data_IF_038708921701
#
_entry.id   IF_038708921701
#
_cell.length_a   1.000
_cell.length_b   1.000
_cell.length_c   1.000
_cell.angle_alpha   90.00
_cell.angle_beta   90.00
_cell.angle_gamma   90.00
#
_symmetry.space_group_name_H-M   'P 1'
#
loop_
_entity.id
_entity.type
_entity.pdbx_description
1 polymer ?
#
# COMPACT_ATOMS: atom_id res chain seq x y z
N UNK A 1 -7.83 -2.86 0.62
CA UNK A 1 -8.59 -3.25 -0.48
C UNK A 1 -8.10 -2.24 -1.55
N UNK A 2 -7.19 -2.60 -2.64
CA UNK A 2 -6.79 -1.98 -3.80
C UNK A 2 -7.85 -0.98 -4.54
N UNK A 3 -8.64 -1.91 -4.96
CA UNK A 3 -9.83 -1.39 -5.56
C UNK A 3 -10.79 -0.20 -4.90
N UNK A 4 -10.73 -0.44 -3.81
CA UNK A 4 -11.87 0.77 -3.07
C UNK A 4 -10.34 2.35 -2.92
N UNK A 5 -9.21 1.33 -2.54
CA UNK A 5 -8.48 2.63 -2.39
C UNK A 5 -8.37 3.47 -4.03
N UNK A 6 -8.22 2.95 -5.19
CA UNK A 6 -8.22 3.75 -6.13
C UNK A 6 -9.62 4.25 -6.59
N UNK A 7 -10.69 3.64 -5.77
CA UNK A 7 -12.19 4.69 -6.39
C UNK A 7 -12.08 6.30 -5.35
N UNK A 8 -11.37 5.66 -3.76
CA UNK A 8 -11.52 6.80 -2.86
C UNK A 8 -10.75 7.72 -3.48
N UNK A 9 -8.88 7.83 -3.95
CA UNK A 9 -8.30 8.03 -4.65
C UNK A 9 -8.82 9.05 -5.92
N UNK A 10 -9.99 8.61 -6.48
CA UNK A 10 -11.10 9.79 -7.61
C UNK A 10 -12.28 10.14 -6.55
N UNK A 11 -12.73 10.18 -5.62
CA UNK A 11 -13.88 9.99 -4.77
C UNK A 11 -14.40 11.58 -4.57
N UNK A 12 -13.15 12.16 -4.44
CA UNK A 12 -13.56 14.06 -4.00
C UNK A 12 -11.99 14.69 -4.53
N UNK A 13 -12.73 16.06 -4.72
CA UNK A 13 -11.76 17.31 -5.51
C UNK A 13 -9.99 17.11 -5.15
N UNK A 14 -10.09 16.98 -3.15
CA UNK A 14 -9.03 17.01 -2.96
C UNK A 14 -8.14 15.93 -3.03
N UNK A 15 -9.18 14.41 -3.02
CA UNK A 15 -8.27 13.28 -3.49
C UNK A 15 -7.74 13.25 -4.91
N UNK A 16 -8.63 13.70 -6.14
CA UNK A 16 -8.48 13.65 -7.31
C UNK A 16 -6.77 14.54 -7.49
N UNK A 17 -7.03 15.36 -6.97
CA UNK A 17 -5.47 15.91 -6.27
C UNK A 17 -4.52 15.74 -6.56
N UNK A 18 -4.84 14.73 -5.14
CA UNK A 18 -3.85 13.88 -4.56
C UNK A 18 -3.27 13.25 -5.45
N UNK A 19 -4.08 12.13 -5.88
CA UNK A 19 -4.19 10.96 -7.25
C UNK A 19 -3.49 11.22 -8.36
N UNK A 20 -3.85 12.72 -9.09
CA UNK A 20 -2.94 13.33 -9.89
C UNK A 20 -1.48 13.49 -9.73
N UNK A 21 -1.31 14.10 -8.75
CA UNK A 21 -0.10 14.52 -8.29
C UNK A 21 0.61 13.20 -7.73
N UNK A 22 0.12 12.08 -7.41
CA UNK A 22 0.76 10.65 -7.53
C UNK A 22 0.86 10.30 -8.62
N UNK A 23 0.14 10.04 -9.47
CA UNK A 23 -0.05 9.71 -11.00
C UNK A 23 1.44 10.57 -12.12
N UNK A 24 1.35 12.30 -11.57
CA UNK A 24 2.45 12.53 -12.34
C UNK A 24 4.04 12.28 -11.86
N UNK A 25 3.86 11.88 -10.34
CA UNK A 25 5.13 11.27 -10.30
C UNK A 25 5.41 10.06 -10.97
N UNK A 26 4.80 9.22 -10.65
CA UNK A 26 4.86 7.67 -11.48
C UNK A 26 5.00 7.52 -12.63
N UNK A 27 4.43 8.64 -13.59
CA UNK A 27 4.60 8.82 -15.01
C UNK A 27 6.45 9.63 -15.34
N UNK A 28 6.15 10.73 -14.28
CA UNK A 28 8.05 11.37 -13.87
C UNK A 28 9.11 10.33 -14.00
N UNK A 29 8.64 9.75 -13.02
CA UNK A 29 10.09 8.15 -12.45
C UNK A 29 9.89 7.38 -14.34
N UNK A 30 8.99 7.09 -14.86
CA UNK A 30 8.64 6.65 -15.99
C UNK A 30 9.89 6.95 -17.18
N UNK A 31 9.24 7.92 -17.13
CA UNK A 31 9.50 9.57 -18.75
C UNK A 31 11.19 9.64 -18.19
N UNK A 32 11.71 9.91 -16.90
CA UNK A 32 13.26 9.99 -16.21
C UNK A 32 14.26 8.73 -17.01
N UNK A 33 12.96 7.68 -17.23
CA UNK A 33 14.23 6.41 -16.99
C UNK A 33 13.85 5.73 -18.11
N UNK A 34 12.82 6.40 -19.38
CA UNK A 34 13.01 5.96 -20.87
C UNK A 34 13.48 4.79 -21.16
N UNK A 35 15.14 5.35 -21.30
CA UNK A 35 15.99 4.28 -21.83
C UNK A 35 16.61 3.20 -21.11
N UNK A 36 15.95 2.79 -20.10
CA UNK A 36 15.90 1.63 -19.42
C UNK A 36 14.78 0.75 -19.70
N UNK A 37 13.56 1.72 -19.68
CA UNK A 37 12.15 0.82 -19.72
C UNK A 37 11.79 0.27 -20.71
N UNK A 38 12.28 1.15 -21.76
CA UNK A 38 11.88 1.20 -23.11
C UNK A 38 12.83 0.48 -24.24
N UNK A 39 14.15 -0.03 -23.27
CA UNK A 39 15.39 -0.84 -24.28
C UNK A 39 14.81 -2.00 -24.30
N UNK A 40 14.50 -2.64 -22.84
CA UNK A 40 14.11 -3.98 -22.60
C UNK A 40 12.55 -4.41 -23.01
N UNK A 41 12.20 -3.49 -23.09
CA UNK A 41 10.94 -3.52 -24.04
C UNK A 41 10.26 -4.16 -25.12
N UNK A 42 10.67 -5.20 -25.77
CA UNK A 42 10.16 -6.02 -26.92
C UNK A 42 9.15 -6.43 -27.14
N UNK A 43 8.39 -6.77 -25.99
CA UNK A 43 7.19 -7.79 -26.01
C UNK A 43 6.09 -7.19 -24.88
N UNK A 44 6.00 -6.46 -24.38
CA UNK A 44 5.07 -6.25 -23.78
C UNK A 44 4.28 -4.67 -23.99
N UNK A 45 4.73 -4.23 -24.96
CA UNK A 45 3.72 -3.11 -25.99
C UNK A 45 3.71 -1.85 -24.91
N UNK A 46 4.61 -1.50 -24.22
CA UNK A 46 4.38 -0.22 -23.79
C UNK A 46 4.53 0.89 -24.81
N UNK A 47 3.17 1.95 -24.53
CA UNK A 47 3.07 2.96 -25.56
C UNK A 47 3.80 4.31 -24.39
N UNK A 48 4.70 4.90 -24.87
CA UNK A 48 5.24 5.94 -24.20
C UNK A 48 4.46 7.17 -24.20
N UNK A 49 4.22 7.33 -25.37
CA UNK A 49 3.06 8.54 -25.41
C UNK A 49 1.72 8.75 -24.58
N UNK A 50 1.24 7.59 -24.44
CA UNK A 50 0.10 7.04 -23.77
C UNK A 50 0.55 7.01 -22.19
N UNK A 51 1.57 6.37 -21.70
CA UNK A 51 2.03 6.61 -20.36
C UNK A 51 2.08 8.51 -19.59
N UNK A 52 2.77 8.96 -20.57
CA UNK A 52 3.16 10.45 -20.40
C UNK A 52 1.63 11.47 -20.28
N UNK A 53 0.96 10.87 -20.82
CA UNK A 53 -0.44 11.52 -20.23
C UNK A 53 -1.27 10.91 -19.84
N UNK A 54 -1.23 10.05 -18.57
CA UNK A 54 -2.06 9.49 -17.81
C UNK A 54 -2.21 10.36 -16.69
N UNK A 55 -3.57 10.90 -16.50
CA UNK A 55 -3.89 11.73 -15.08
C UNK A 55 -4.61 11.24 -13.93
N UNK A 56 -4.84 9.53 -13.99
CA UNK A 56 -5.35 8.91 -12.62
C UNK A 56 -4.38 7.50 -12.76
N UNK A 57 -4.23 7.20 -11.47
CA UNK A 57 -3.94 6.28 -10.77
C UNK A 57 -3.99 5.10 -11.63
N UNK A 58 -5.35 4.63 -12.08
CA UNK A 58 -5.53 3.62 -12.94
C UNK A 58 -5.70 3.80 -14.61
N UNK A 59 -5.50 4.73 -14.99
CA UNK A 59 -4.81 5.04 -16.25
C UNK A 59 -3.33 4.64 -16.37
N UNK A 60 -2.59 4.97 -15.12
CA UNK A 60 -1.31 4.96 -15.58
C UNK A 60 -1.22 3.25 -14.88
N UNK A 61 -1.75 2.34 -13.98
CA UNK A 61 -1.99 1.16 -13.92
C UNK A 61 -2.47 0.29 -15.34
N UNK A 62 -3.36 0.76 -16.12
CA UNK A 62 -3.66 0.58 -16.91
C UNK A 62 -2.11 0.51 -18.44
N UNK A 63 -1.76 1.74 -18.21
CA UNK A 63 -0.79 2.11 -19.68
C UNK A 63 0.55 1.21 -19.10
N UNK A 64 0.92 1.39 -18.03
CA UNK A 64 2.28 1.01 -17.81
C UNK A 64 2.20 -0.57 -16.39
N UNK A 65 1.44 -0.06 -15.65
CA UNK A 65 1.38 -1.32 -14.47
C UNK A 65 1.23 -3.01 -14.97
N UNK A 66 -0.11 -2.96 -15.72
CA UNK A 66 -0.67 -3.90 -16.27
C UNK A 66 0.30 -5.38 -16.71
N UNK A 67 0.97 -4.16 -18.06
CA UNK A 67 1.76 -4.34 -18.99
C UNK A 67 3.29 -5.21 -18.46
N UNK A 68 3.78 -4.34 -17.56
CA UNK A 68 4.84 -4.42 -16.52
C UNK A 68 4.98 -6.33 -15.98
N UNK A 69 4.05 -6.33 -15.55
CA UNK A 69 3.38 -7.30 -15.04
C UNK A 69 2.74 -8.45 -15.68
N UNK A 70 2.06 -8.11 -16.40
CA UNK A 70 1.73 -9.06 -17.44
C UNK A 70 0.29 -9.84 -16.93
N UNK A 71 -0.65 -8.82 -16.59
CA UNK A 71 -1.78 -8.63 -15.80
C UNK A 71 -2.78 -8.15 -17.69
N UNK A 72 -3.78 -9.08 -17.73
CA UNK A 72 -4.77 -8.65 -18.98
C UNK A 72 -5.72 -7.68 -18.82
N UNK A 73 -5.61 -7.04 -17.57
CA UNK A 73 -6.98 -5.87 -17.56
C UNK A 73 -6.07 -5.39 -16.28
N UNK A 74 -6.43 -4.08 -15.75
CA UNK A 74 -6.20 -3.45 -14.36
C UNK A 74 -7.42 -4.27 -13.38
N UNK A 75 -8.35 -4.40 -13.40
CA UNK A 75 -9.42 -5.29 -12.31
C UNK A 75 -8.24 -6.47 -12.28
N UNK A 76 -8.15 -7.37 -12.76
CA UNK A 76 -7.55 -8.87 -12.39
C UNK A 76 -6.06 -7.86 -11.24
N UNK A 77 -5.48 -7.07 -12.06
CA UNK A 77 -4.27 -6.22 -10.95
C UNK A 77 -4.81 -6.42 -9.93
N UNK A 78 -5.84 -5.32 -9.82
CA UNK A 78 -6.38 -5.15 -8.40
C UNK A 78 -7.04 -6.16 -7.65
N UNK A 79 -7.82 -7.05 -8.00
CA UNK A 79 -8.45 -8.41 -7.51
C UNK A 79 -7.33 -8.83 -6.92
N UNK A 80 -5.41 -9.63 -7.56
CA UNK A 80 -4.36 -10.12 -7.33
C UNK A 80 -4.17 -9.05 -5.84
N UNK A 81 -3.79 -7.69 -5.95
CA UNK A 81 -3.01 -6.92 -4.95
C UNK A 81 -3.82 -6.73 -3.97
N UNK A 82 -5.32 -7.28 -3.78
CA UNK A 82 -6.05 -6.68 -2.72
C UNK A 82 -5.63 -8.26 -1.52
N UNK A 83 -5.84 -7.49 -0.59
CA UNK A 83 -5.21 -8.75 0.85
C UNK A 83 -6.30 -9.33 1.56
N UNK A 84 -7.34 -8.18 1.32
CA UNK A 84 -8.60 -8.31 2.59
C UNK A 84 -9.17 -9.64 2.33
N UNK A 85 -9.05 -10.39 1.36
CA UNK A 85 -9.70 -12.02 1.32
C UNK A 85 -8.34 -12.92 1.30
N UNK A 86 -6.88 -12.47 1.41
CA UNK A 86 -5.73 -13.36 1.45
C UNK A 86 -5.55 -13.34 2.66
N UNK A 87 -6.25 -12.34 3.98
CA UNK A 87 -5.53 -12.58 5.43
C UNK A 87 -5.05 -14.00 6.04
N UNK A 88 -6.66 -15.07 5.98
CA UNK A 88 -6.45 -16.45 5.94
C UNK A 88 -5.05 -17.13 5.40
N UNK A 89 -3.94 -16.53 4.66
CA UNK A 89 -2.81 -16.91 4.69
C UNK A 89 -1.91 -16.41 5.50
N UNK A 90 -2.00 -15.75 6.44
CA UNK A 90 -0.90 -15.36 7.48
C UNK A 90 -0.83 -16.49 8.12
N UNK A 91 0.43 -17.04 8.27
CA UNK A 91 0.67 -18.16 8.93
C UNK A 91 1.65 -17.68 10.01
N UNK A 92 2.28 -17.09 10.35
CA UNK A 92 3.13 -15.63 10.64
C UNK A 92 2.61 -14.49 11.91
N UNK A 93 3.15 -14.52 12.92
CA UNK A 93 3.06 -13.32 13.52
C UNK A 93 2.99 -12.07 12.64
N UNK A 94 2.24 -11.37 12.63
CA UNK A 94 1.96 -9.93 11.36
C UNK A 94 0.79 -9.02 12.84
N UNK A 95 1.52 -8.01 12.72
CA UNK A 95 1.11 -6.36 13.06
C UNK A 95 1.01 -5.82 11.76
N UNK A 96 -0.06 -5.29 11.28
CA UNK A 96 -0.25 -4.05 10.49
C UNK A 96 -0.55 -2.79 11.25
N UNK A 97 0.12 -1.60 11.20
CA UNK A 97 -0.09 -0.63 11.43
C UNK A 97 -0.64 0.28 10.57
N UNK A 98 -2.02 1.36 11.21
CA UNK A 98 -3.25 2.25 10.14
C UNK A 98 -3.30 3.04 11.00
N UNK A 99 -3.63 4.30 10.37
CA UNK A 99 -4.31 5.65 10.64
C UNK A 99 -5.70 5.76 10.28
N UNK A 100 -6.42 5.81 10.99
CA UNK A 100 -7.57 6.48 11.05
C UNK A 100 -8.28 7.83 9.88
N UNK A 101 -7.07 8.53 9.84
CA UNK A 101 -7.11 10.15 9.47
C UNK A 101 -6.04 9.88 7.88
N UNK A 102 -6.03 8.53 7.86
CA UNK A 102 -4.96 8.33 6.24
C UNK A 102 -6.03 8.87 5.07
N UNK A 103 -5.67 9.48 3.95
CA UNK A 103 -6.13 10.14 3.03
C UNK A 103 -6.67 8.95 2.04
N UNK A 104 -5.87 8.25 2.05
CA UNK A 104 -5.55 7.01 0.96
C UNK A 104 -6.56 5.53 1.61
N UNK A 105 -6.49 5.74 2.40
CA UNK A 105 -7.23 3.94 3.32
C UNK A 105 -7.68 4.69 4.34
N UNK A 106 -9.04 4.74 4.13
CA UNK A 106 -10.51 5.15 4.76
C UNK A 106 -10.51 4.07 5.75
N UNK A 107 -10.81 4.36 7.36
CA UNK A 107 -11.25 3.15 8.14
C UNK A 107 -12.10 2.23 8.27
N UNK A 108 -13.38 2.70 6.91
CA UNK A 108 -14.30 1.37 6.78
C UNK A 108 -13.50 0.50 5.68
N UNK A 109 -12.86 1.11 5.25
CA UNK A 109 -11.77 0.08 4.11
C UNK A 109 -10.68 -0.65 4.45
N UNK A 110 -10.55 -1.00 6.30
CA UNK A 110 -9.57 -1.43 7.01
C UNK A 110 -10.48 -2.93 7.24
N UNK A 111 -9.76 -4.25 7.01
CA UNK A 111 -10.57 -5.33 7.56
C UNK A 111 -10.34 -5.61 8.89
N UNK A 112 -10.75 -5.12 9.76
CA UNK A 112 -10.43 -4.94 11.05
C UNK A 112 -11.19 -6.26 11.90
N UNK A 113 -12.18 -6.34 11.18
CA UNK A 113 -13.40 -7.43 11.57
C UNK A 113 -13.00 -8.78 11.28
N UNK A 114 -12.11 -8.92 10.04
CA UNK A 114 -12.05 -9.71 9.27
C UNK A 114 -10.29 -10.52 10.28
N UNK A 115 -9.62 -9.13 10.43
CA UNK A 115 -8.72 -9.97 11.02
C UNK A 115 -8.66 -10.33 12.86
N UNK A 116 -9.85 -9.92 13.16
CA UNK A 116 -9.85 -10.47 14.69
C UNK A 116 -10.53 -11.64 14.83
N UNK A 117 -10.37 -12.80 13.37
CA UNK A 117 -10.48 -13.79 13.04
C UNK A 117 -9.43 -15.03 13.16
N UNK A 118 -8.39 -13.81 12.96
CA UNK A 118 -7.06 -14.65 12.66
C UNK A 118 -6.23 -14.59 13.69
N UNK A 119 -5.35 -15.67 14.74
CA UNK A 119 -4.82 -15.57 15.91
C UNK A 119 -3.45 -15.00 15.29
N UNK A 120 -2.99 -15.20 14.38
CA UNK A 120 -1.55 -14.32 13.73
C UNK A 120 -1.59 -13.33 13.02
N UNK A 121 -2.50 -12.13 13.61
CA UNK A 121 -2.85 -11.25 12.88
C UNK A 121 -3.37 -10.11 13.73
N UNK A 122 -2.56 -9.05 13.52
CA UNK A 122 -3.47 -7.88 14.08
C UNK A 122 -3.68 -6.60 13.42
N UNK A 123 -4.48 -5.96 13.77
CA UNK A 123 -4.54 -4.33 12.81
C UNK A 123 -4.42 -3.60 14.31
N UNK A 124 -3.26 -2.40 14.14
CA UNK A 124 -3.47 -1.51 15.08
C UNK A 124 -3.96 -0.32 13.98
N UNK A 125 -5.25 0.57 14.81
CA UNK A 125 -5.74 1.61 14.04
C UNK A 125 -5.69 3.05 14.95
N UNK A 126 -4.46 3.82 14.58
CA UNK A 126 -4.68 5.03 15.62
C UNK A 126 -5.63 6.14 15.04
N UNK A 127 -5.97 6.97 16.01
CA UNK A 127 -6.46 7.69 15.29
C UNK A 127 -6.41 9.09 14.86
N UNK A 128 -4.65 8.80 14.70
CA UNK A 128 -4.23 10.09 13.90
C UNK A 128 -2.63 9.41 13.59
N UNK A 129 -1.65 9.71 12.61
CA UNK A 129 -0.65 9.57 11.94
C UNK A 129 -0.74 9.71 10.68
N UNK A 130 -1.63 9.82 9.68
CA UNK A 130 -1.56 10.20 8.15
C UNK A 130 -1.21 8.85 7.75
N UNK A 131 -1.03 8.91 6.52
CA UNK A 131 -0.13 7.68 5.38
C UNK A 131 1.03 7.06 5.67
N UNK A 132 1.94 7.98 6.79
CA UNK A 132 3.30 7.66 6.74
C UNK A 132 3.85 8.27 8.36
N UNK A 133 3.07 9.29 8.59
CA UNK A 133 3.64 10.24 9.67
C UNK A 133 3.94 10.09 10.97
N UNK A 134 3.11 8.86 11.61
CA UNK A 134 3.34 8.41 13.02
C UNK A 134 3.78 9.24 13.88
N UNK A 135 4.04 10.43 13.64
CA UNK A 135 5.03 11.24 14.52
C UNK A 135 4.00 11.71 16.06
N UNK A 136 5.44 11.35 17.14
CA UNK A 136 4.63 11.22 18.52
C UNK A 136 5.22 12.94 19.19
N UNK A 137 5.99 13.27 18.64
CA UNK A 137 6.65 14.98 18.79
C UNK A 137 6.21 15.99 17.88
N UNK A 138 5.86 16.85 18.18
CA UNK A 138 5.83 18.16 17.68
C UNK A 138 6.88 18.38 16.77
N UNK A 139 8.33 18.08 17.21
CA UNK A 139 9.44 18.31 16.48
C UNK A 139 10.21 16.91 15.30
N UNK A 140 9.57 17.14 14.20
CA UNK A 140 9.66 16.14 13.18
C UNK A 140 11.36 15.62 12.98
N UNK A 141 12.54 16.04 13.61
CA UNK A 141 13.77 15.70 13.22
C UNK A 141 14.26 14.84 14.62
N UNK A 142 13.06 14.22 15.46
CA UNK A 142 13.81 13.55 16.40
C UNK A 142 14.02 11.73 15.51
N UNK A 143 14.65 10.95 16.19
CA UNK A 143 14.42 9.09 15.70
C UNK A 143 13.38 8.77 16.59
N UNK A 144 12.64 9.50 17.26
CA UNK A 144 11.48 8.84 17.99
C UNK A 144 9.94 9.60 17.61
N UNK A 145 9.54 8.32 16.88
CA UNK A 145 8.24 8.23 16.35
C UNK A 145 7.61 6.60 17.18
N UNK A 146 6.30 7.02 16.65
CA UNK A 146 5.68 6.36 17.48
C UNK A 146 5.64 4.66 16.97
N UNK A 147 5.38 4.75 15.57
CA UNK A 147 6.01 3.50 14.62
C UNK A 147 6.91 2.95 15.02
N UNK A 148 7.99 3.69 15.09
CA UNK A 148 9.40 3.02 15.62
C UNK A 148 9.28 2.56 16.93
N UNK A 149 8.83 3.06 17.67
CA UNK A 149 8.41 2.23 19.00
C UNK A 149 7.45 0.79 19.32
N UNK A 150 6.23 0.89 18.12
CA UNK A 150 5.55 0.42 18.42
C UNK A 150 6.57 -1.20 17.21
N UNK A 151 7.20 -0.53 16.73
CA UNK A 151 8.05 -1.96 15.35
C UNK A 151 9.04 -2.61 16.63
N UNK A 152 9.35 -1.88 17.82
CA UNK A 152 10.48 -2.27 18.46
C UNK A 152 9.61 -3.31 19.66
N UNK A 153 8.94 -2.95 20.25
CA UNK A 153 7.75 -3.84 21.37
C UNK A 153 7.16 -5.04 20.49
N UNK A 154 7.15 -4.80 19.37
CA UNK A 154 6.37 -6.03 18.95
C UNK A 154 7.97 -7.28 18.34
N UNK A 155 8.35 -6.26 17.94
CA UNK A 155 10.00 -7.42 17.82
C UNK A 155 10.49 -8.29 19.20
N UNK A 156 10.32 -7.42 20.28
CA UNK A 156 10.72 -7.77 21.83
C UNK A 156 10.02 -8.61 21.93
N UNK A 157 8.20 -8.28 21.54
CA UNK A 157 6.99 -9.82 22.65
C UNK A 157 7.70 -10.40 21.41
N UNK A 158 7.71 -10.89 20.23
CA UNK A 158 7.93 -12.03 19.25
C UNK A 158 9.43 -12.75 19.29
N UNK A 159 10.15 -11.99 19.52
CA UNK A 159 11.38 -12.87 19.39
C UNK A 159 12.18 -12.80 20.58
N UNK A 160 12.36 -11.73 21.55
CA UNK A 160 12.86 -12.04 22.44
C UNK A 160 12.63 -12.76 23.65
N UNK A 161 10.93 -12.41 23.62
CA UNK A 161 9.81 -12.96 24.98
C UNK A 161 10.09 -14.68 24.42
N UNK A 162 10.20 -15.34 23.27
CA UNK A 162 10.31 -16.14 22.51
C UNK A 162 8.98 -16.83 21.99
N UNK A 163 8.10 -15.49 22.14
CA UNK A 163 6.16 -16.10 21.99
C UNK A 163 6.24 -15.99 19.95
N UNK A 164 7.15 -16.62 19.01
CA UNK A 164 7.15 -16.54 18.06
C UNK A 164 6.92 -18.40 17.82
N UNK A 165 7.21 -19.57 18.60
CA UNK A 165 6.82 -20.56 18.30
C UNK A 165 5.18 -20.81 18.79
N UNK A 166 4.58 -19.74 19.61
CA UNK A 166 3.00 -19.82 19.95
C UNK A 166 2.23 -19.46 19.02
N UNK A 167 2.74 -19.19 17.91
CA UNK A 167 1.91 -18.48 16.42
C UNK A 167 1.94 -19.26 15.56
N UNK A 168 2.83 -20.47 15.18
CA UNK A 168 3.62 -21.04 14.07
C UNK A 168 3.62 -22.13 14.08
N UNK A 169 3.39 -22.70 15.92
CA UNK A 169 3.25 -24.63 15.81
C UNK A 169 1.29 -24.30 16.14
N UNK A 170 1.03 -24.48 14.87
CA UNK A 170 -0.39 -25.14 14.68
C UNK A 170 -0.14 -26.57 13.69
#
# INVERSE_FOLDING_TARGET
NVKQACKNAESSWLMRKMGENLSHHLRSVVVKNKDVVFKQDTDRALDYNMIKQCNTIREFDTAYTIKIFNYSNVYHYYEDATLSNKLHLINVPCLCLSAADDPFLYFRDIPVNEADKHENLAILVTSGGGHVGYLDTFWPFTNNNFMLKLIQQYFDAIMVDKNYEKFVNL
#
